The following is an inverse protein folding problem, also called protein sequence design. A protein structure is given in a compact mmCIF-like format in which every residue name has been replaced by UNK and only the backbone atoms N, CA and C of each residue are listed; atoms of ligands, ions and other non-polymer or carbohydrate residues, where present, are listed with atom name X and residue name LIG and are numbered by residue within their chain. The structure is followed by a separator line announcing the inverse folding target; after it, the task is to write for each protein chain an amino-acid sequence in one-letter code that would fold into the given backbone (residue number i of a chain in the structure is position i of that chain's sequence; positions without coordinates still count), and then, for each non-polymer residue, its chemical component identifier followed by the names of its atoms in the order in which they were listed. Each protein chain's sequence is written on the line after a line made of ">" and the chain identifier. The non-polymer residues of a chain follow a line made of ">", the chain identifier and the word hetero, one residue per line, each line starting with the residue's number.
data_IF_751869686287
#
_entry.id   IF_751869686287
#
_cell.length_a   1.000
_cell.length_b   1.000
_cell.length_c   1.000
_cell.angle_alpha   90.00
_cell.angle_beta   90.00
_cell.angle_gamma   90.00
#
_symmetry.space_group_name_H-M   'P 1'
#
loop_
_entity.id
_entity.type
_entity.pdbx_description
1 polymer ?
#
# COMPACT_ATOMS: atom_id res chain seq x y z
N UNK A 1 26.53 -20.92 46.61
CA UNK A 1 27.08 -22.03 47.34
C UNK A 1 26.37 -23.11 46.42
N UNK A 2 26.92 -24.26 45.73
CA UNK A 2 28.03 -24.58 45.16
C UNK A 2 27.57 -25.10 43.68
N UNK A 3 27.77 -24.70 42.66
CA UNK A 3 28.99 -25.93 41.91
C UNK A 3 28.84 -27.24 41.78
N UNK A 4 28.59 -27.75 40.42
CA UNK A 4 29.42 -28.28 39.36
C UNK A 4 28.85 -30.29 39.26
N UNK A 5 28.90 -31.23 38.35
CA UNK A 5 29.79 -31.82 38.23
C UNK A 5 29.45 -32.76 36.80
N UNK A 6 30.42 -32.26 36.23
CA UNK A 6 30.62 -32.74 34.75
C UNK A 6 30.62 -34.04 35.03
N UNK A 7 30.84 -34.96 33.49
CA UNK A 7 31.36 -36.31 33.14
C UNK A 7 31.42 -36.49 31.86
N UNK A 8 32.50 -36.20 31.02
CA UNK A 8 32.74 -36.52 30.17
C UNK A 8 33.64 -37.83 29.92
N UNK A 9 34.15 -38.81 29.01
CA UNK A 9 35.21 -39.55 28.41
C UNK A 9 34.59 -40.34 27.10
N UNK A 10 35.01 -39.84 26.35
CA UNK A 10 36.42 -40.12 25.47
C UNK A 10 36.15 -42.12 24.11
N UNK A 11 35.85 -41.81 23.08
CA UNK A 11 36.30 -42.29 22.54
C UNK A 11 37.25 -43.76 22.03
N UNK A 12 36.73 -44.60 21.34
CA UNK A 12 38.09 -45.32 20.56
C UNK A 12 37.14 -45.63 19.08
N UNK A 13 37.63 -45.65 17.94
CA UNK A 13 38.22 -45.89 16.30
C UNK A 13 38.25 -47.40 16.37
N UNK A 14 37.50 -48.13 15.51
CA UNK A 14 38.16 -48.86 13.90
C UNK A 14 37.17 -48.85 13.31
N UNK A 15 37.56 -48.46 11.48
CA UNK A 15 38.48 -49.39 10.50
C UNK A 15 37.90 -50.08 9.63
N UNK A 16 37.65 -50.02 8.24
CA UNK A 16 37.72 -51.26 7.32
C UNK A 16 36.55 -50.75 5.91
N UNK A 17 37.68 -50.22 4.72
CA UNK A 17 37.90 -50.38 3.88
C UNK A 17 36.92 -51.08 2.49
N UNK A 18 37.37 -49.69 2.01
CA UNK A 18 37.20 -50.01 -0.07
C UNK A 18 36.67 -50.43 -0.57
N UNK A 19 35.73 -50.01 -1.62
CA UNK A 19 36.09 -50.75 -2.80
C UNK A 19 35.61 -49.30 -3.76
N UNK A 20 36.57 -49.15 -4.82
CA UNK A 20 36.31 -47.55 -5.73
C UNK A 20 35.83 -47.99 -6.74
N UNK A 21 35.18 -46.60 -7.68
CA UNK A 21 35.10 -46.53 -9.11
C UNK A 21 35.52 -45.57 -9.32
N UNK A 22 36.75 -45.20 -10.15
CA UNK A 22 37.04 -43.79 -10.83
C UNK A 22 36.35 -42.90 -11.70
N UNK A 23 36.08 -42.10 -11.83
CA UNK A 23 35.40 -41.23 -13.06
C UNK A 23 36.50 -39.49 -12.91
N UNK A 24 37.26 -39.85 -14.00
CA UNK A 24 37.60 -38.32 -13.90
C UNK A 24 37.24 -37.39 -14.66
N UNK A 25 36.97 -36.22 -13.81
CA UNK A 25 36.45 -34.99 -14.15
C UNK A 25 37.03 -34.12 -14.74
N UNK A 26 37.49 -33.56 -16.25
CA UNK A 26 37.83 -32.80 -16.54
C UNK A 26 37.34 -31.30 -16.20
N UNK A 27 38.49 -30.60 -15.65
CA UNK A 27 38.22 -29.32 -15.33
C UNK A 27 38.22 -28.33 -16.43
N UNK A 28 36.89 -27.99 -16.80
CA UNK A 28 36.81 -26.91 -17.91
C UNK A 28 37.20 -25.38 -17.65
N UNK A 29 37.51 -24.30 -18.18
CA UNK A 29 37.93 -23.36 -17.40
C UNK A 29 36.71 -22.43 -17.85
N UNK A 30 35.98 -21.51 -16.60
CA UNK A 30 35.25 -20.76 -16.81
C UNK A 30 35.41 -19.67 -17.15
N UNK A 31 34.84 -19.13 -18.31
CA UNK A 31 35.42 -18.07 -18.91
C UNK A 31 34.49 -16.72 -18.44
N UNK A 32 34.96 -15.81 -17.23
CA UNK A 32 34.29 -14.87 -16.94
C UNK A 32 34.54 -13.44 -18.07
N UNK A 33 32.90 -13.92 -18.83
CA UNK A 33 32.53 -12.86 -19.79
C UNK A 33 32.03 -11.24 -18.97
N UNK A 34 33.10 -10.58 -18.60
CA UNK A 34 32.66 -9.32 -18.17
C UNK A 34 32.33 -8.43 -19.71
N UNK A 35 30.83 -8.10 -19.33
CA UNK A 35 30.65 -6.97 -20.09
C UNK A 35 31.11 -5.62 -19.55
N UNK A 36 32.14 -5.52 -20.50
CA UNK A 36 32.62 -3.86 -20.36
C UNK A 36 31.30 -2.89 -20.25
N UNK A 37 30.77 -2.40 -19.86
CA UNK A 37 29.86 -0.90 -20.32
C UNK A 37 31.08 0.02 -20.25
N UNK A 38 31.63 0.28 -21.44
CA UNK A 38 32.12 1.47 -21.38
C UNK A 38 31.60 2.83 -21.34
N UNK A 39 31.18 3.12 -20.07
CA UNK A 39 30.41 4.40 -19.80
C UNK A 39 31.41 5.37 -20.32
N UNK A 40 31.37 6.28 -21.46
CA UNK A 40 31.87 7.30 -21.71
C UNK A 40 31.50 8.51 -20.76
N UNK A 41 32.50 8.49 -19.37
CA UNK A 41 31.99 9.80 -18.61
C UNK A 41 32.67 10.89 -19.83
N UNK A 42 31.88 11.51 -20.26
CA UNK A 42 31.95 12.86 -20.02
C UNK A 42 31.95 13.51 -18.75
N UNK A 43 32.79 14.20 -18.00
CA UNK A 43 32.83 14.88 -16.91
C UNK A 43 32.49 16.02 -17.77
N UNK A 44 31.38 16.33 -17.81
CA UNK A 44 30.53 17.90 -17.22
C UNK A 44 30.77 17.89 -16.07
N UNK A 45 31.10 19.36 -15.91
CA UNK A 45 31.42 20.02 -14.38
C UNK A 45 30.15 20.19 -13.24
N UNK A 46 30.67 19.74 -12.20
CA UNK A 46 29.21 18.82 -11.47
C UNK A 46 28.72 20.57 -11.01
N UNK A 47 29.62 22.32 -11.56
CA UNK A 47 29.14 23.60 -11.36
C UNK A 47 28.24 23.67 -12.51
N UNK A 48 28.12 23.14 -13.97
CA UNK A 48 27.48 23.97 -14.74
C UNK A 48 25.89 22.80 -14.47
N UNK A 49 26.17 22.01 -13.73
CA UNK A 49 24.66 20.97 -13.08
C UNK A 49 24.06 21.71 -12.47
N UNK A 50 24.25 22.30 -11.60
CA UNK A 50 24.04 22.84 -10.06
C UNK A 50 23.60 24.62 -10.82
N UNK A 51 24.17 24.91 -11.79
CA UNK A 51 23.92 26.39 -12.57
C UNK A 51 22.63 25.86 -12.96
N UNK A 52 22.94 25.06 -13.84
CA UNK A 52 21.13 24.80 -14.64
C UNK A 52 20.05 24.23 -13.95
N UNK A 53 20.18 23.87 -12.71
CA UNK A 53 19.11 23.40 -11.72
C UNK A 53 18.81 24.65 -11.15
N UNK A 54 19.37 25.59 -10.67
CA UNK A 54 19.73 26.76 -9.98
C UNK A 54 18.52 28.04 -11.12
N UNK A 55 19.32 28.38 -11.94
CA UNK A 55 18.50 28.72 -13.20
C UNK A 55 16.87 28.20 -13.40
N UNK A 56 17.28 27.02 -13.49
CA UNK A 56 15.22 26.28 -13.85
C UNK A 56 14.28 26.56 -12.61
N UNK A 57 14.63 27.19 -11.04
CA UNK A 57 14.04 26.89 -10.06
C UNK A 57 13.70 28.83 -10.04
N UNK A 58 14.95 29.42 -10.08
CA UNK A 58 14.27 31.33 -10.17
C UNK A 58 13.60 31.11 -11.58
N UNK A 59 13.94 30.72 -12.82
CA UNK A 59 12.35 30.70 -13.94
C UNK A 59 11.23 30.30 -13.06
N UNK A 60 11.32 29.06 -12.62
CA UNK A 60 9.97 28.39 -12.33
C UNK A 60 9.60 29.86 -10.63
N UNK A 61 10.27 30.24 -9.99
CA UNK A 61 9.93 31.25 -9.02
C UNK A 61 9.37 32.43 -9.75
N UNK A 62 9.91 32.72 -10.61
CA UNK A 62 9.56 34.11 -11.19
C UNK A 62 8.53 33.96 -12.25
N UNK A 63 7.99 32.82 -12.12
CA UNK A 63 6.87 32.56 -13.50
C UNK A 63 5.86 31.95 -12.43
N UNK A 64 5.79 31.80 -10.70
CA UNK A 64 4.64 31.87 -9.90
C UNK A 64 5.01 33.39 -9.32
N UNK A 65 5.72 34.51 -9.58
CA UNK A 65 5.12 35.32 -8.70
C UNK A 65 3.92 35.58 -8.67
N UNK A 66 3.42 36.35 -7.68
CA UNK A 66 1.90 36.59 -7.89
C UNK A 66 0.49 35.47 -7.61
N UNK A 67 0.88 34.23 -7.89
CA UNK A 67 0.04 32.83 -7.52
C UNK A 67 0.15 32.62 -5.93
N UNK A 68 -0.94 32.09 -5.34
CA UNK A 68 -0.91 31.47 -4.38
C UNK A 68 -1.16 29.66 -4.73
N UNK A 69 -0.32 28.66 -4.24
CA UNK A 69 -1.10 27.26 -4.43
C UNK A 69 -2.31 26.37 -3.39
N UNK A 70 -3.19 26.59 -3.50
CA UNK A 70 -4.21 25.95 -2.60
C UNK A 70 -4.33 24.37 -3.21
N UNK A 71 -4.17 23.35 -1.98
CA UNK A 71 -4.52 22.58 -2.01
C UNK A 71 -5.14 21.29 -1.07
N UNK A 72 -5.80 20.62 -1.98
CA UNK A 72 -6.60 19.97 -1.01
C UNK A 72 -6.56 18.10 -1.57
N UNK A 73 -6.51 17.77 -0.07
CA UNK A 73 -6.62 16.13 -0.17
C UNK A 73 -7.81 15.42 0.00
N UNK A 74 -7.76 14.03 -0.85
CA UNK A 74 -8.40 13.47 -0.36
C UNK A 74 -7.82 11.75 -0.38
N UNK A 75 -8.43 11.07 0.99
CA UNK A 75 -7.05 10.04 1.30
C UNK A 75 -8.34 9.11 1.43
N UNK A 76 -7.92 7.84 0.93
CA UNK A 76 -8.63 6.62 1.23
C UNK A 76 -7.93 5.82 2.17
N UNK A 77 -8.00 5.76 3.47
CA UNK A 77 -7.58 4.47 4.44
C UNK A 77 -8.69 3.39 4.22
N UNK A 78 -7.54 2.04 3.95
CA UNK A 78 -7.82 0.91 4.03
C UNK A 78 -7.79 0.61 5.65
N UNK A 79 -9.10 -0.26 6.21
CA UNK A 79 -9.28 -0.24 7.70
C UNK A 79 -9.29 -2.00 7.92
N UNK A 80 -8.25 -1.76 8.86
CA UNK A 80 -7.73 -3.38 9.58
C UNK A 80 -8.58 -4.42 10.06
N UNK A 81 -9.61 -4.53 9.13
CA UNK A 81 -10.72 -5.45 9.67
C UNK A 81 -10.35 -6.83 9.30
N UNK A 82 -11.58 -7.96 9.94
CA UNK A 82 -10.99 -9.45 9.68
C UNK A 82 -12.14 -9.55 8.56
N UNK A 83 -13.06 -8.74 8.37
CA UNK A 83 -14.06 -9.28 7.33
C UNK A 83 -14.71 -8.26 6.25
N UNK A 84 -14.62 -8.33 5.24
CA UNK A 84 -15.71 -6.71 4.05
C UNK A 84 -16.36 -6.27 5.07
N UNK A 85 -16.68 -5.08 4.42
CA UNK A 85 -17.43 -3.61 5.05
C UNK A 85 -19.33 -4.36 4.87
N UNK A 86 -19.16 -5.01 3.56
CA UNK A 86 -21.01 -5.68 3.80
C UNK A 86 -21.08 -6.79 3.48
N UNK A 87 -20.39 -7.75 4.27
CA UNK A 87 -20.46 -9.01 4.02
C UNK A 87 -19.56 -9.92 4.79
N UNK A 88 -19.78 -11.41 5.20
CA UNK A 88 -18.86 -11.89 5.92
C UNK A 88 -17.66 -12.68 5.46
N UNK A 89 -17.17 -12.22 4.05
CA UNK A 89 -15.74 -12.44 3.49
C UNK A 89 -14.59 -11.92 4.55
N UNK A 90 -13.52 -12.88 4.64
CA UNK A 90 -12.46 -12.12 4.87
C UNK A 90 -12.06 -11.31 4.04
N UNK A 91 -11.04 -10.17 4.70
CA UNK A 91 -10.24 -9.61 3.53
C UNK A 91 -8.99 -10.50 4.32
N UNK A 92 -8.19 -10.66 3.16
CA UNK A 92 -6.72 -11.18 3.60
C UNK A 92 -5.78 -10.68 2.23
N UNK A 93 -4.82 -10.16 2.38
CA UNK A 93 -3.92 -9.63 1.18
C UNK A 93 -3.38 -10.03 0.19
N UNK A 94 -3.13 -10.21 -0.79
CA UNK A 94 -2.79 -11.05 -1.46
C UNK A 94 -2.66 -12.51 -1.75
N UNK A 95 -4.05 -12.60 -1.27
CA UNK A 95 -5.16 -13.63 -1.79
C UNK A 95 -4.98 -14.03 -3.04
N UNK A 96 -5.46 -15.68 -3.66
CA UNK A 96 -5.94 -16.03 -4.82
C UNK A 96 -6.46 -15.11 -5.04
N UNK A 97 -6.86 -14.72 -6.64
CA UNK A 97 -7.79 -14.11 -7.68
C UNK A 97 -9.41 -14.65 -7.43
N UNK A 98 -10.10 -14.05 -6.21
CA UNK A 98 -11.69 -14.48 -6.21
C UNK A 98 -11.84 -15.93 -5.54
N UNK A 99 -10.36 -15.74 -4.56
CA UNK A 99 -10.58 -16.42 -3.57
C UNK A 99 -11.56 -16.39 -2.31
N UNK A 100 -11.87 -14.94 -1.82
CA UNK A 100 -12.56 -14.67 -0.87
C UNK A 100 -13.84 -14.21 -1.26
N UNK A 101 -14.56 -14.41 -2.09
CA UNK A 101 -15.77 -13.44 -2.45
C UNK A 101 -17.04 -14.38 -2.38
N UNK A 102 -18.16 -13.77 -1.64
CA UNK A 102 -19.25 -14.16 -1.89
C UNK A 102 -20.81 -13.53 -2.92
N UNK A 103 -21.68 -14.45 -3.21
CA UNK A 103 -23.09 -13.77 -3.71
C UNK A 103 -23.11 -11.72 -3.99
N UNK A 104 -23.11 -11.36 -2.18
CA UNK A 104 -23.48 -10.09 -1.63
C UNK A 104 -21.61 -9.22 -2.67
N UNK A 105 -20.73 -9.46 -1.98
CA UNK A 105 -19.70 -8.60 -2.80
C UNK A 105 -19.76 -8.57 -4.05
N UNK A 106 -19.86 -9.78 -4.89
CA UNK A 106 -20.00 -9.88 -6.38
C UNK A 106 -21.49 -9.69 -6.80
N UNK A 107 -22.30 -8.88 -6.09
CA UNK A 107 -23.20 -8.19 -6.60
C UNK A 107 -24.51 -9.12 -7.45
N UNK A 108 -24.59 -10.51 -6.94
CA UNK A 108 -25.34 -11.08 -7.22
C UNK A 108 -26.89 -10.40 -6.80
N UNK A 109 -27.77 -10.96 -8.35
CA UNK A 109 -29.23 -10.36 -7.63
C UNK A 109 -29.78 -11.11 -6.58
N UNK A 110 -30.53 -10.22 -6.12
CA UNK A 110 -31.25 -10.70 -5.16
C UNK A 110 -30.63 -10.55 -3.51
N UNK A 111 -29.24 -10.24 -3.43
CA UNK A 111 -28.29 -10.30 -2.02
C UNK A 111 -28.46 -8.67 -1.30
N UNK A 112 -28.37 -8.62 -0.06
CA UNK A 112 -28.59 -7.26 0.82
C UNK A 112 -26.99 -7.46 1.40
N UNK A 113 -26.56 -5.71 1.49
CA UNK A 113 -25.55 -5.75 2.19
C UNK A 113 -25.68 -5.76 4.00
N UNK A 114 -25.13 -6.02 4.73
CA UNK A 114 -24.95 -6.20 6.09
C UNK A 114 -23.37 -5.78 6.89
N UNK A 115 -23.18 -4.17 7.25
CA UNK A 115 -22.44 -3.25 7.76
C UNK A 115 -22.00 -4.37 8.83
N UNK A 116 -20.38 -4.41 8.74
CA UNK A 116 -19.73 -4.44 9.66
C UNK A 116 -19.58 -3.92 10.55
N UNK A 117 -19.97 -4.05 12.27
CA UNK A 117 -19.99 -3.10 13.35
C UNK A 117 -18.55 -2.75 13.47
N UNK A 118 -17.31 -3.63 13.01
CA UNK A 118 -15.89 -2.64 13.41
C UNK A 118 -15.56 -1.55 12.68
N UNK A 119 -15.94 -1.87 11.39
CA UNK A 119 -15.50 -0.81 10.33
C UNK A 119 -16.49 0.98 11.05
N UNK A 120 -17.59 0.63 11.63
CA UNK A 120 -18.22 1.98 12.33
C UNK A 120 -17.45 1.90 13.61
N UNK A 121 -16.25 0.71 14.15
CA UNK A 121 -15.60 1.18 15.61
C UNK A 121 -14.38 2.25 15.05
N UNK A 122 -14.03 1.35 13.81
CA UNK A 122 -12.95 2.49 13.02
C UNK A 122 -13.01 3.39 12.64
N UNK A 123 -13.97 3.65 12.00
CA UNK A 123 -14.47 5.04 11.59
C UNK A 123 -14.58 6.28 12.26
N UNK A 124 -15.38 5.69 13.66
CA UNK A 124 -15.29 6.65 14.84
C UNK A 124 -14.14 7.02 15.44
N UNK A 125 -13.13 6.10 15.64
CA UNK A 125 -11.89 6.10 16.61
C UNK A 125 -11.15 7.00 15.19
N UNK A 126 -11.03 6.78 14.09
CA UNK A 126 -10.47 8.09 13.16
C UNK A 126 -10.88 9.41 13.55
N UNK A 127 -12.12 9.43 13.49
CA UNK A 127 -12.67 10.76 13.48
C UNK A 127 -12.34 10.92 14.77
N UNK A 128 -12.38 10.52 15.46
CA UNK A 128 -12.08 11.08 17.50
C UNK A 128 -10.64 11.72 17.01
N UNK A 129 -9.75 10.44 16.89
CA UNK A 129 -8.59 11.15 16.60
C UNK A 129 -7.92 11.96 15.47
N UNK A 130 -8.65 12.99 14.73
CA UNK A 130 -8.68 13.62 13.80
C UNK A 130 -9.42 14.44 14.49
N UNK A 131 -9.78 14.84 15.15
CA UNK A 131 -10.82 15.82 16.12
C UNK A 131 -11.72 16.27 15.23
N UNK A 132 -12.43 15.38 15.00
CA UNK A 132 -14.00 15.70 14.06
C UNK A 132 -15.14 15.92 15.20
N UNK A 133 -16.37 16.60 14.89
CA UNK A 133 -17.45 16.09 15.51
C UNK A 133 -18.03 14.62 15.00
N UNK A 134 -18.22 13.59 16.03
CA UNK A 134 -19.03 12.68 15.37
C UNK A 134 -20.61 12.88 15.01
N UNK A 135 -21.10 12.16 14.06
CA UNK A 135 -22.24 12.44 14.07
C UNK A 135 -23.09 11.26 14.58
N UNK A 136 -24.19 11.58 15.69
CA UNK A 136 -24.87 9.76 16.41
C UNK A 136 -26.09 9.56 15.28
N UNK A 137 -26.18 9.85 13.97
CA UNK A 137 -26.83 9.43 13.09
C UNK A 137 -25.62 9.42 11.69
N UNK A 138 -25.58 8.76 10.87
CA UNK A 138 -24.95 8.88 9.43
C UNK A 138 -25.65 7.94 8.76
N UNK A 139 -25.94 8.00 7.27
CA UNK A 139 -26.40 7.34 6.45
C UNK A 139 -25.79 6.82 5.06
N UNK A 140 -25.89 5.64 4.95
CA UNK A 140 -25.20 5.18 3.39
C UNK A 140 -26.18 5.56 2.30
N UNK A 141 -25.22 5.76 0.88
CA UNK A 141 -25.68 5.93 -0.29
C UNK A 141 -25.45 5.29 -0.79
N UNK A 142 -25.68 5.41 -2.28
CA UNK A 142 -25.21 4.86 -3.20
C UNK A 142 -24.88 5.49 -4.39
N UNK A 143 -23.43 5.40 -4.88
CA UNK A 143 -22.68 6.63 -5.86
C UNK A 143 -22.76 5.41 -6.86
N UNK A 144 -23.31 5.75 -8.02
CA UNK A 144 -23.48 5.00 -9.24
C UNK A 144 -22.14 5.20 -10.34
N UNK A 145 -21.66 4.29 -10.96
CA UNK A 145 -21.23 4.49 -12.03
C UNK A 145 -20.49 2.62 -12.66
N UNK A 146 -20.25 2.73 -13.56
CA UNK A 146 -20.11 1.82 -14.73
C UNK A 146 -18.62 1.64 -14.67
N UNK A 147 -18.06 0.34 -13.82
CA UNK A 147 -17.00 0.35 -14.51
C UNK A 147 -16.50 -1.37 -13.52
N UNK A 148 -14.95 -2.17 -14.60
CA UNK A 148 -15.45 -3.39 -14.51
C UNK A 148 -15.24 -3.99 -13.06
N UNK A 149 -14.61 -3.38 -12.30
CA UNK A 149 -13.97 -4.05 -11.23
C UNK A 149 -15.22 -3.43 -10.14
N UNK A 150 -16.91 -2.73 -10.27
CA UNK A 150 -17.31 -2.75 -9.49
C UNK A 150 -18.55 -3.48 -9.85
N UNK A 151 -19.51 -4.98 -9.08
CA UNK A 151 -19.86 -5.86 -9.46
C UNK A 151 -21.59 -5.09 -9.52
N UNK A 152 -21.66 -3.72 -8.40
CA UNK A 152 -23.13 -3.91 -8.38
C UNK A 152 -23.16 -2.95 -9.22
N UNK A 153 -22.82 -1.94 -9.87
CA UNK A 153 -23.18 -0.66 -10.54
C UNK A 153 -22.74 0.34 -9.77
N UNK A 154 -22.52 0.12 -8.46
CA UNK A 154 -22.70 1.43 -7.48
C UNK A 154 -21.58 0.98 -6.51
N UNK A 155 -21.22 1.74 -5.58
CA UNK A 155 -20.08 2.02 -4.96
C UNK A 155 -21.19 2.29 -3.30
N UNK A 156 -21.68 1.65 -2.39
CA UNK A 156 -21.97 1.90 -1.06
C UNK A 156 -20.62 2.74 -0.27
N UNK A 157 -21.16 4.59 -0.23
CA UNK A 157 -20.68 5.31 0.49
C UNK A 157 -21.50 6.23 1.53
N UNK A 158 -20.76 6.91 1.83
CA UNK A 158 -21.79 8.14 2.46
C UNK A 158 -21.58 9.31 1.91
N UNK A 159 -22.54 10.37 1.63
CA UNK A 159 -22.47 11.36 1.09
C UNK A 159 -23.43 12.73 1.91
N UNK A 160 -24.68 12.51 2.41
CA UNK A 160 -25.14 13.70 2.61
C UNK A 160 -25.13 13.87 4.21
N UNK A 161 -24.73 12.13 5.16
CA UNK A 161 -24.71 12.56 6.37
C UNK A 161 -23.42 11.42 6.86
N UNK A 162 -22.22 12.07 6.69
CA UNK A 162 -20.84 11.39 7.23
C UNK A 162 -21.06 11.26 8.37
N UNK A 163 -20.10 10.03 9.24
CA UNK A 163 -20.26 9.54 10.12
C UNK A 163 -19.37 10.30 11.45
N UNK A 164 -18.14 11.65 10.12
CA UNK A 164 -17.56 12.51 11.51
C UNK A 164 -17.02 13.62 10.71
N UNK A 165 -17.27 14.97 10.81
CA UNK A 165 -16.93 16.31 9.93
C UNK A 165 -16.11 17.02 10.91
N UNK A 166 -15.62 18.27 9.96
CA UNK A 166 -15.10 19.01 11.00
C UNK A 166 -14.00 19.31 11.96
N UNK A 167 -12.80 18.12 11.77
CA UNK A 167 -11.97 17.96 12.27
C UNK A 167 -10.69 18.32 11.51
N UNK A 168 -9.46 18.28 12.08
CA UNK A 168 -8.32 18.85 11.95
C UNK A 168 -6.95 18.47 12.65
N UNK A 169 -6.05 18.11 12.02
CA UNK A 169 -4.71 18.04 11.99
C UNK A 169 -3.50 19.11 12.32
N UNK A 170 -2.73 19.03 13.35
CA UNK A 170 -1.70 19.66 13.80
C UNK A 170 -0.65 19.45 13.12
N UNK A 171 -0.13 20.08 12.34
CA UNK A 171 1.65 19.58 11.93
C UNK A 171 2.81 20.31 11.57
N UNK A 172 3.94 19.78 12.21
CA UNK A 172 5.07 20.20 12.17
C UNK A 172 6.09 20.26 11.25
N UNK A 173 5.60 21.76 10.50
CA UNK A 173 6.67 21.64 8.95
C UNK A 173 8.03 21.67 9.66
N UNK A 174 8.95 21.09 8.30
CA UNK A 174 10.30 20.85 8.00
C UNK A 174 10.89 22.34 8.17
N UNK A 175 12.32 22.40 8.47
CA UNK A 175 12.60 23.69 8.51
C UNK A 175 12.95 23.77 6.90
N UNK A 176 13.62 23.06 5.99
CA UNK A 176 13.99 22.97 4.50
C UNK A 176 12.53 23.21 3.52
N UNK A 177 11.43 23.38 4.46
CA UNK A 177 10.14 23.73 3.67
C UNK A 177 9.21 25.49 4.73
N UNK A 178 9.75 26.11 5.37
CA UNK A 178 10.07 27.13 6.10
C UNK A 178 9.75 26.91 7.54
N UNK A 179 9.49 25.62 7.98
CA UNK A 179 9.14 25.94 9.53
C UNK A 179 8.21 26.09 10.10
N UNK A 180 7.73 25.69 11.58
CA UNK A 180 7.01 26.29 12.01
C UNK A 180 5.43 25.05 12.19
N UNK A 181 4.41 25.40 12.97
CA UNK A 181 2.88 24.64 13.01
C UNK A 181 2.28 24.82 12.78
N UNK A 182 1.55 24.19 12.14
CA UNK A 182 0.25 24.65 11.26
C UNK A 182 -0.53 23.40 11.09
N UNK A 183 -2.00 24.57 11.35
CA UNK A 183 -3.42 23.49 11.26
C UNK A 183 -3.78 23.39 9.85
N UNK A 184 -4.02 21.74 9.77
CA UNK A 184 -5.14 21.56 8.52
C UNK A 184 -6.29 21.27 9.14
N UNK A 185 -7.21 21.49 8.03
CA UNK A 185 -8.77 21.07 8.04
C UNK A 185 -8.72 20.01 7.66
N UNK A 186 -9.80 19.12 8.00
CA UNK A 186 -10.57 17.58 8.16
C UNK A 186 -12.04 18.12 7.86
N UNK A 187 -12.41 17.88 6.54
CA UNK A 187 -13.72 18.76 6.18
C UNK A 187 -14.61 17.41 6.37
N UNK A 188 -14.28 16.14 6.42
CA UNK A 188 -15.12 15.05 6.46
C UNK A 188 -14.69 13.73 6.58
N UNK A 189 -15.17 12.59 7.12
CA UNK A 189 -14.72 11.37 7.25
C UNK A 189 -15.96 10.43 7.06
N UNK A 190 -16.03 9.55 6.16
CA UNK A 190 -17.01 8.76 5.83
C UNK A 190 -16.52 7.68 5.50
N UNK A 191 -17.58 6.08 5.59
CA UNK A 191 -17.20 4.70 5.03
C UNK A 191 -17.70 4.66 3.86
N UNK A 192 -17.08 3.99 3.20
CA UNK A 192 -17.15 3.60 1.61
C UNK A 192 -16.99 1.95 2.05
N UNK A 193 -17.69 1.02 0.84
CA UNK A 193 -16.96 -0.28 0.45
C UNK A 193 -15.68 0.29 -0.35
N UNK A 194 -14.32 -0.31 -1.11
CA UNK A 194 -13.64 -0.12 -1.89
C UNK A 194 -13.91 -1.16 -3.50
N UNK A 195 -13.57 -1.13 -4.10
CA UNK A 195 -14.02 -1.43 -5.41
C UNK A 195 -12.65 -2.52 -5.54
N UNK A 196 -13.31 -3.40 -6.54
CA UNK A 196 -11.99 -4.63 -7.02
C UNK A 196 -10.70 -4.43 -7.86
N UNK A 197 -9.72 -5.10 -7.97
CA UNK A 197 -8.57 -4.80 -8.51
C UNK A 197 -8.69 -5.33 -9.94
N UNK A 198 -8.49 -4.17 -10.65
CA UNK A 198 -7.97 -4.61 -12.63
C UNK A 198 -7.09 -4.82 -12.83
N UNK A 199 -6.75 -5.75 -13.91
CA UNK A 199 -5.31 -6.04 -14.35
C UNK A 199 -5.02 -5.67 -15.70
N UNK A 200 -4.37 -4.77 -16.60
CA UNK A 200 -4.74 -5.03 -18.34
C UNK A 200 -3.37 -6.26 -18.61
N UNK A 201 -3.27 -6.29 -19.05
CA UNK A 201 -2.77 -7.88 -20.43
C UNK A 201 -1.56 -6.90 -20.70
N UNK A 202 -0.33 -7.21 -20.92
CA UNK A 202 0.60 -6.50 -21.60
C UNK A 202 0.37 -6.08 -23.19
N UNK A 203 -0.53 -6.94 -24.03
CA UNK A 203 -0.92 -6.57 -24.82
C UNK A 203 -2.02 -5.67 -25.65
N UNK A 204 -2.35 -5.29 -24.01
CA UNK A 204 -3.52 -4.40 -23.91
C UNK A 204 -5.27 -4.78 -24.15
N UNK A 205 -5.45 -6.26 -24.85
CA UNK A 205 -6.35 -6.76 -25.32
C UNK A 205 -7.45 -6.84 -24.26
N UNK A 206 -6.74 -7.28 -23.32
CA UNK A 206 -7.99 -7.74 -22.85
C UNK A 206 -7.58 -6.86 -20.92
N UNK A 207 -8.60 -6.99 -20.03
CA UNK A 207 -8.49 -7.37 -18.49
C UNK A 207 -8.79 -7.91 -17.74
N UNK A 208 -8.20 -8.37 -16.83
CA UNK A 208 -8.69 -9.22 -15.62
C UNK A 208 -9.12 -8.56 -14.13
N UNK A 209 -10.11 -8.84 -13.92
CA UNK A 209 -11.03 -8.33 -12.58
C UNK A 209 -10.44 -9.36 -11.22
N UNK A 210 -10.20 -9.07 -10.60
CA UNK A 210 -10.30 -9.87 -9.09
C UNK A 210 -11.10 -9.10 -7.92
N UNK A 211 -12.13 -9.45 -7.13
CA UNK A 211 -12.97 -8.61 -6.64
C UNK A 211 -12.64 -9.05 -5.13
N UNK A 212 -11.11 -8.61 -5.17
CA UNK A 212 -10.55 -8.92 -3.53
C UNK A 212 -9.95 -7.83 -3.78
N UNK A 213 -9.65 -7.00 -3.08
CA UNK A 213 -8.35 -5.74 -2.38
C UNK A 213 -7.34 -6.43 -2.39
N UNK A 214 -6.27 -6.79 -3.21
CA UNK A 214 -5.07 -7.14 -2.86
C UNK A 214 -4.40 -6.23 -1.71
#
# INVERSE_FOLDING_TARGET
>A
MALTLLRGIRTQTLFGANAGLFCTTRRHPLAHFTTRVESVQTSEPKSVRKSIQQATKEAAEHKTQGFEAVIGIETHVQLSTITKAFCSCPYDYGSQPNSTVCPTCMGHPGTLPVLNAKVVECAVKLGLALNCEISMTSKFDRKQYFYPDLPKGYQISQFDIPIAEKGYLDLDIPMEFGGGHRRFGVTRVHMEEDAGKLLHSESGSFSQVFLVIS
#
